data_IF_196855255990
#
_entry.id   IF_196855255990
#
_cell.length_a   1.000
_cell.length_b   1.000
_cell.length_c   1.000
_cell.angle_alpha   90.00
_cell.angle_beta   90.00
_cell.angle_gamma   90.00
#
_symmetry.space_group_name_H-M   'P 1'
#
loop_
_entity.id
_entity.type
_entity.pdbx_description
1 polymer ?
#
# COMPACT_ATOMS: atom_id res chain seq x y z
N UNK A 1 17.19 0.04 11.37
CA UNK A 1 17.25 1.28 10.83
C UNK A 1 16.07 2.65 12.18
N UNK A 2 16.62 3.85 11.87
CA UNK A 2 15.33 4.64 12.24
C UNK A 2 14.01 4.89 11.11
N UNK A 3 13.10 4.25 11.35
CA UNK A 3 12.22 4.52 10.47
C UNK A 3 11.35 5.66 10.58
N UNK A 4 11.42 6.75 9.68
CA UNK A 4 10.47 8.02 10.20
C UNK A 4 9.18 7.52 9.89
N UNK A 5 8.36 8.23 10.98
CA UNK A 5 7.04 8.65 10.80
C UNK A 5 6.45 9.87 10.01
N UNK A 6 5.48 9.40 9.23
CA UNK A 6 4.53 10.36 8.62
C UNK A 6 3.32 10.77 9.34
N UNK A 7 2.94 12.01 9.38
CA UNK A 7 1.74 12.53 9.89
C UNK A 7 0.93 12.84 9.05
N UNK A 8 -0.26 12.64 8.95
CA UNK A 8 -1.44 12.45 8.05
C UNK A 8 -2.03 13.65 8.01
N UNK A 9 -2.22 14.00 9.71
CA UNK A 9 -2.78 15.50 10.24
C UNK A 9 -2.08 16.68 9.84
N UNK A 10 -0.84 16.76 9.88
CA UNK A 10 -0.22 17.48 9.34
C UNK A 10 0.83 17.73 8.09
N UNK A 11 0.65 16.93 7.33
CA UNK A 11 0.72 16.11 6.13
C UNK A 11 2.81 16.37 6.13
N UNK A 12 3.35 16.68 7.03
CA UNK A 12 4.84 16.50 7.70
C UNK A 12 5.03 15.27 8.00
N UNK A 13 6.63 14.94 8.15
CA UNK A 13 7.55 13.83 8.16
C UNK A 13 7.55 14.40 9.84
N UNK A 14 7.48 13.14 10.69
CA UNK A 14 7.30 13.52 12.04
C UNK A 14 8.63 13.68 12.77
N UNK A 15 9.39 14.16 13.77
CA UNK A 15 10.49 14.18 14.70
C UNK A 15 10.86 12.51 14.82
N UNK A 16 9.89 11.73 15.34
CA UNK A 16 9.91 11.06 15.83
C UNK A 16 9.98 9.66 15.41
N UNK A 17 10.78 8.92 15.49
CA UNK A 17 10.93 7.43 14.65
C UNK A 17 10.71 5.98 15.23
N UNK A 18 10.45 4.77 14.41
CA UNK A 18 10.47 4.03 15.01
C UNK A 18 11.92 2.97 15.15
N UNK A 19 12.52 2.71 15.81
CA UNK A 19 13.71 1.63 15.21
C UNK A 19 13.31 0.05 15.24
N UNK A 20 13.45 -0.25 13.76
CA UNK A 20 13.27 -1.77 12.87
C UNK A 20 14.33 -2.21 12.97
N UNK A 21 14.41 -3.41 13.64
CA UNK A 21 15.37 -4.51 14.07
C UNK A 21 15.32 -4.77 12.72
N UNK A 22 16.30 -5.70 11.99
CA UNK A 22 16.54 -7.17 10.91
C UNK A 22 15.75 -8.28 11.15
N UNK A 23 15.38 -8.24 10.47
CA UNK A 23 13.51 -9.87 10.71
C UNK A 23 14.58 -10.87 9.56
N UNK A 24 14.07 -12.04 9.77
CA UNK A 24 14.54 -12.76 8.48
C UNK A 24 13.29 -12.52 7.28
N UNK A 25 12.05 -12.53 7.40
CA UNK A 25 11.42 -11.81 6.74
C UNK A 25 10.59 -9.96 6.57
N UNK A 26 11.09 -9.75 5.64
CA UNK A 26 10.70 -7.45 5.40
C UNK A 26 10.00 -7.87 4.36
N UNK A 27 8.41 -7.05 4.94
CA UNK A 27 7.27 -6.62 4.47
C UNK A 27 7.48 -5.36 4.29
N UNK A 28 7.79 -5.09 2.98
CA UNK A 28 7.52 -3.68 2.22
C UNK A 28 6.48 -3.39 1.38
N UNK A 29 5.71 -2.18 2.86
CA UNK A 29 4.34 -1.69 2.05
C UNK A 29 4.18 -0.66 1.08
N UNK A 30 3.31 -0.20 0.18
CA UNK A 30 3.11 0.75 -0.14
C UNK A 30 2.26 1.12 -1.41
N UNK A 31 1.86 1.85 -2.23
CA UNK A 31 0.80 1.83 -3.40
C UNK A 31 2.26 2.36 -4.63
N UNK A 32 3.31 2.94 -4.71
CA UNK A 32 4.46 2.65 -5.05
C UNK A 32 5.86 1.71 -5.31
N UNK A 33 5.71 0.63 -4.66
CA UNK A 33 6.78 -0.12 -4.45
C UNK A 33 7.49 -0.75 -5.36
N UNK A 34 6.08 -1.32 -6.22
CA UNK A 34 6.52 -1.76 -7.30
C UNK A 34 6.70 -1.13 -9.00
N UNK A 35 6.81 0.27 -9.20
CA UNK A 35 7.15 1.07 -9.78
C UNK A 35 8.68 1.17 -9.55
N UNK A 36 9.32 1.11 -8.64
CA UNK A 36 10.58 1.59 -9.04
C UNK A 36 11.61 -0.06 -9.45
N UNK A 37 12.42 -0.12 -10.81
CA UNK A 37 12.73 -1.39 -10.64
C UNK A 37 14.37 -1.72 -9.62
N UNK A 38 14.84 -0.86 -9.06
CA UNK A 38 15.68 -0.77 -8.35
C UNK A 38 15.13 -1.44 -6.82
N UNK A 39 13.78 -1.02 -6.93
CA UNK A 39 13.07 -1.82 -5.37
C UNK A 39 12.63 -3.27 -5.45
N UNK A 40 12.37 -3.54 -6.66
CA UNK A 40 11.69 -4.47 -7.10
C UNK A 40 12.70 -5.44 -7.65
N UNK A 41 14.18 -5.22 -7.92
CA UNK A 41 15.09 -6.46 -7.63
C UNK A 41 15.83 -6.94 -6.46
N UNK A 42 14.98 -6.68 -5.21
CA UNK A 42 15.07 -6.18 -3.97
C UNK A 42 14.66 -7.09 -3.58
N UNK A 43 13.75 -7.92 -4.07
CA UNK A 43 12.16 -8.30 -3.69
C UNK A 43 12.32 -9.71 -4.25
N UNK A 44 11.60 -10.38 -3.15
CA UNK A 44 11.83 -11.77 -3.62
C UNK A 44 10.03 -12.25 -3.75
N UNK A 45 9.14 -11.45 -3.10
CA UNK A 45 7.95 -12.05 -3.81
C UNK A 45 6.99 -10.48 -3.98
N UNK A 46 6.97 -10.64 -5.15
CA UNK A 46 5.87 -9.37 -5.33
C UNK A 46 4.32 -9.40 -5.57
N UNK A 47 3.71 -8.59 -4.13
CA UNK A 47 2.37 -9.00 -4.36
C UNK A 47 1.64 -7.49 -4.93
N UNK A 48 0.91 -7.60 -6.04
CA UNK A 48 -0.42 -6.23 -5.61
C UNK A 48 -1.49 -6.26 -5.41
N UNK A 49 -2.56 -5.82 -4.59
CA UNK A 49 -3.72 -5.94 -3.97
C UNK A 49 -4.35 -5.25 -4.85
N UNK A 50 -5.55 -6.06 -5.78
CA UNK A 50 -6.74 -5.71 -6.32
C UNK A 50 -7.73 -5.47 -5.67
N UNK A 51 -8.44 -3.94 -6.28
CA UNK A 51 -9.99 -3.79 -5.31
C UNK A 51 -10.14 -2.76 -6.79
N UNK A 52 -11.85 -2.79 -6.24
CA UNK A 52 -12.19 -1.64 -7.82
C UNK A 52 -12.59 -0.72 -6.97
N UNK A 53 -12.32 0.84 -8.11
CA UNK A 53 -12.07 2.18 -7.70
C UNK A 53 -12.88 2.39 -6.85
N UNK A 54 -14.39 2.67 -6.95
CA UNK A 54 -15.60 2.95 -5.71
C UNK A 54 -15.19 2.57 -4.97
N UNK A 55 -15.13 0.92 -4.77
CA UNK A 55 -14.74 0.18 -3.35
C UNK A 55 -13.39 0.91 -2.35
N UNK A 56 -12.40 0.89 -3.13
CA UNK A 56 -11.12 2.12 -2.59
C UNK A 56 -11.67 3.58 -2.14
N UNK A 57 -12.93 4.25 -3.04
CA UNK A 57 -13.15 5.50 -2.58
C UNK A 57 -13.67 5.91 -1.77
N UNK A 58 -14.62 5.03 -0.98
CA UNK A 58 -15.65 4.57 -0.16
C UNK A 58 -14.63 4.77 0.44
N UNK A 59 -13.59 3.31 1.14
CA UNK A 59 -12.85 3.33 2.09
C UNK A 59 -12.02 4.43 2.32
N UNK A 60 -11.72 5.29 1.51
CA UNK A 60 -10.67 6.59 1.58
C UNK A 60 -11.31 7.69 2.08
N UNK A 61 -12.52 7.61 1.63
CA UNK A 61 -13.43 8.82 2.16
C UNK A 61 -13.66 8.45 3.18
N UNK A 62 -14.69 7.00 3.89
CA UNK A 62 -14.14 7.12 5.52
C UNK A 62 -13.02 7.57 6.32
N UNK A 63 -12.13 7.05 5.97
CA UNK A 63 -11.08 6.83 6.74
C UNK A 63 -10.22 8.09 6.81
N UNK A 64 -10.62 9.18 5.92
CA UNK A 64 -10.60 10.70 5.61
C UNK A 64 -11.06 11.38 6.29
N UNK A 65 -12.71 11.25 6.65
CA UNK A 65 -13.27 12.10 7.38
C UNK A 65 -12.69 10.79 9.17
N UNK A 66 -13.14 10.09 9.16
CA UNK A 66 -12.92 9.49 11.22
C UNK A 66 -11.23 9.71 11.04
N UNK A 67 -10.54 9.98 10.48
CA UNK A 67 -9.16 9.67 11.20
C UNK A 67 -8.29 11.00 11.05
N UNK A 68 -8.80 11.87 9.94
CA UNK A 68 -8.29 12.93 9.44
C UNK A 68 -9.11 14.47 9.65
N UNK A 69 -10.33 13.96 9.96
CA UNK A 69 -11.14 14.99 9.55
C UNK A 69 -11.07 15.95 9.09
N UNK A 70 -10.99 15.47 7.76
CA UNK A 70 -11.34 16.14 6.42
C UNK A 70 -13.03 15.69 5.87
N UNK A 71 -13.29 17.27 5.46
CA UNK A 71 -14.72 16.76 4.42
C UNK A 71 -14.86 16.04 3.56
N UNK A 72 -15.74 15.16 2.56
CA UNK A 72 -16.23 14.72 1.83
C UNK A 72 -15.54 15.52 0.65
N UNK A 73 -16.04 16.51 0.52
CA UNK A 73 -15.60 17.44 -0.90
C UNK A 73 -13.87 17.63 -1.03
N UNK A 74 -13.59 17.77 0.10
CA UNK A 74 -11.90 18.05 -0.16
C UNK A 74 -11.51 16.40 -0.42
N UNK A 75 -12.10 15.26 0.17
CA UNK A 75 -11.56 14.16 -0.55
C UNK A 75 -11.90 14.04 -2.04
N UNK A 76 -12.92 14.11 -2.33
CA UNK A 76 -13.35 14.32 -3.38
C UNK A 76 -12.99 15.01 -4.95
N UNK A 77 -12.51 16.09 -4.17
CA UNK A 77 -11.88 17.22 -4.99
C UNK A 77 -10.25 16.48 -5.29
N UNK A 78 -9.79 16.10 -3.96
CA UNK A 78 -8.19 15.52 -4.39
C UNK A 78 -8.16 14.53 -4.83
N UNK A 79 -9.38 13.76 -5.04
CA UNK A 79 -9.46 12.18 -5.47
C UNK A 79 -9.06 12.92 -7.16
N UNK A 80 -9.71 13.52 -7.39
CA UNK A 80 -10.17 13.94 -9.10
C UNK A 80 -8.99 14.36 -9.78
N UNK A 81 -8.51 15.40 -8.02
CA UNK A 81 -7.64 16.21 -9.39
C UNK A 81 -5.97 15.38 -9.26
N UNK A 82 -6.02 14.34 -8.27
CA UNK A 82 -4.56 13.96 -8.00
C UNK A 82 -4.60 12.35 -7.84
N UNK A 83 -5.09 11.67 -7.37
CA UNK A 83 -5.44 10.43 -6.92
C UNK A 83 -5.27 9.38 -7.73
N UNK A 84 -6.84 9.79 -8.45
CA UNK A 84 -6.98 8.88 -9.95
C UNK A 84 -6.27 9.18 -11.13
N UNK A 85 -5.74 10.12 -11.20
CA UNK A 85 -4.61 10.37 -12.64
C UNK A 85 -3.42 9.73 -12.12
N UNK A 86 -2.70 10.11 -10.98
CA UNK A 86 -1.42 9.48 -10.14
C UNK A 86 -1.73 7.61 -10.30
N UNK A 87 -2.82 6.89 -9.90
CA UNK A 87 -3.27 5.54 -10.36
C UNK A 87 -3.32 5.38 -11.44
N UNK A 88 -3.71 6.16 -11.87
CA UNK A 88 -3.74 5.12 -13.36
C UNK A 88 -2.25 5.43 -14.44
N UNK A 89 -1.88 6.43 -14.01
CA UNK A 89 -0.18 6.71 -14.76
C UNK A 89 0.37 5.47 -14.21
N UNK A 90 0.96 5.78 -12.98
CA UNK A 90 1.14 5.17 -11.94
C UNK A 90 1.46 3.73 -11.50
N UNK A 91 0.31 3.86 -10.71
CA UNK A 91 0.13 2.45 -9.89
C UNK A 91 -0.69 1.38 -10.30
N UNK A 92 -1.52 1.27 -11.07
CA UNK A 92 -2.34 0.50 -11.84
C UNK A 92 -1.29 -0.11 -12.99
N UNK A 93 -0.65 0.47 -13.61
CA UNK A 93 -0.20 0.13 -15.09
C UNK A 93 1.66 -0.91 -13.95
N UNK A 94 1.71 -0.55 -12.36
CA UNK A 94 2.86 -1.64 -11.74
C UNK A 94 2.41 -3.08 -11.46
N UNK A 95 0.99 -3.23 -11.69
CA UNK A 95 0.41 -4.64 -11.63
C UNK A 95 0.88 -5.31 -12.17
N UNK A 96 1.86 -5.50 -13.64
CA UNK A 96 2.16 -5.90 -14.65
C UNK A 96 3.32 -6.92 -14.02
N UNK A 97 4.01 -6.14 -12.66
CA UNK A 97 5.35 -6.94 -12.05
C UNK A 97 4.85 -7.04 -11.03
N UNK A 98 3.66 -7.86 -10.36
CA UNK A 98 3.18 -8.42 -9.66
C UNK A 98 3.49 -10.11 -9.70
N UNK A 99 4.20 -10.60 -9.15
CA UNK A 99 3.82 -12.09 -8.91
C UNK A 99 2.34 -13.01 -8.48
N UNK A 100 1.65 -12.09 -7.77
CA UNK A 100 0.48 -12.46 -7.17
C UNK A 100 -0.17 -11.49 -7.03
N UNK A 101 -1.69 -11.49 -7.80
CA UNK A 101 -2.73 -10.32 -7.61
C UNK A 101 -3.50 -11.08 -6.72
N UNK A 102 -3.65 -10.33 -5.58
CA UNK A 102 -4.68 -10.97 -4.38
C UNK A 102 -6.23 -9.91 -4.97
N UNK A 103 -7.09 -10.18 -4.94
CA UNK A 103 -8.37 -9.42 -5.14
C UNK A 103 -9.25 -9.12 -3.98
N UNK A 104 -10.11 -8.56 -3.07
CA UNK A 104 -10.57 -8.32 -2.18
C UNK A 104 -9.91 -7.98 -1.00
N UNK A 105 -8.26 -7.60 -0.86
CA UNK A 105 -7.83 -7.38 -0.13
C UNK A 105 -7.74 -8.07 1.20
N UNK A 106 -8.03 -7.41 2.48
CA UNK A 106 -8.03 -8.09 3.63
C UNK A 106 -9.50 -8.48 4.15
N UNK A 107 -9.80 -8.94 3.45
CA UNK A 107 -11.06 -10.01 3.62
C UNK A 107 -10.70 -11.54 2.72
N UNK A 108 -9.93 -11.37 1.72
CA UNK A 108 -9.45 -12.96 1.43
C UNK A 108 -8.25 -13.48 2.33
N UNK A 109 -9.00 -14.26 3.25
CA UNK A 109 -8.25 -15.42 4.34
C UNK A 109 -7.77 -16.22 3.47
N UNK A 110 -8.19 -16.78 2.28
CA UNK A 110 -7.69 -17.67 1.41
C UNK A 110 -6.27 -17.01 0.28
N UNK A 111 -6.55 -15.93 0.02
CA UNK A 111 -5.16 -15.26 -0.13
C UNK A 111 -4.36 -14.84 0.41
N UNK A 112 -4.61 -14.57 2.15
CA UNK A 112 -3.88 -14.12 2.96
C UNK A 112 -2.71 -15.70 3.29
N UNK A 113 -3.86 -16.75 3.32
CA UNK A 113 -3.23 -18.28 3.50
C UNK A 113 -2.20 -18.84 2.63
N UNK A 114 -2.32 -18.71 1.37
CA UNK A 114 -1.64 -18.86 0.15
C UNK A 114 -0.56 -17.61 0.41
N UNK A 115 -0.14 -16.30 0.78
CA UNK A 115 1.40 -15.63 1.05
C UNK A 115 1.76 -16.63 2.00
N UNK A 116 1.15 -16.67 3.20
CA UNK A 116 1.95 -17.36 4.29
C UNK A 116 2.54 -18.42 3.84
N UNK A 117 1.55 -19.30 3.28
CA UNK A 117 2.81 -20.88 2.46
C UNK A 117 3.63 -20.57 2.07
N UNK A 118 3.54 -19.49 1.29
CA UNK A 118 4.81 -19.00 0.45
C UNK A 118 5.78 -18.98 1.18
N UNK A 119 5.71 -17.71 1.82
CA UNK A 119 6.84 -16.89 2.87
C UNK A 119 7.49 -18.26 3.05
N UNK A 120 6.39 -18.97 4.52
CA UNK A 120 7.11 -20.04 4.72
C UNK A 120 8.01 -21.00 4.38
N UNK A 121 7.73 -21.44 3.41
CA UNK A 121 8.67 -22.34 2.29
C UNK A 121 9.56 -21.79 1.86
N UNK A 122 10.25 -20.09 1.84
CA UNK A 122 11.12 -19.58 1.62
C UNK A 122 12.20 -19.92 2.49
N UNK A 123 11.71 -19.60 3.73
CA UNK A 123 11.86 -19.60 5.25
C UNK A 123 13.16 -20.82 5.23
N UNK A 124 12.42 -22.17 4.65
CA UNK A 124 13.04 -23.18 4.92
C UNK A 124 14.21 -23.45 3.82
#
# INVERSE_FOLDING_TARGET
INMPIYSYLTCVRSPETIPIKPAEVVVVEGILVLVDPGLRSLLDIKVFVDADADDRLGRVIQRDIVERGRSVMMVLERYNKTVKPSHLQFIEPSKRYADIIIPGGGENLVGIDVLRTIVEKHLR
#
